data_IF_463059807940
#
_entry.id   IF_463059807940
#
_cell.length_a   1.000
_cell.length_b   1.000
_cell.length_c   1.000
_cell.angle_alpha   90.00
_cell.angle_beta   90.00
_cell.angle_gamma   90.00
#
_symmetry.space_group_name_H-M   'P 1'
#
loop_
_entity.id
_entity.type
_entity.pdbx_description
1 polymer ?
#
# COMPACT_ATOMS: atom_id res chain seq x y z
N UNK A 1 15.27 -24.51 52.08
CA UNK A 1 15.73 -23.13 50.59
C UNK A 1 15.71 -23.70 49.33
N UNK A 2 16.30 -24.46 48.98
CA UNK A 2 16.17 -25.06 47.51
C UNK A 2 15.08 -25.69 46.75
N UNK A 3 13.93 -26.32 47.59
CA UNK A 3 12.55 -26.79 47.25
C UNK A 3 12.00 -25.35 46.76
N UNK A 4 11.93 -24.38 47.49
CA UNK A 4 11.28 -23.26 47.73
C UNK A 4 11.45 -22.43 46.72
N UNK A 5 12.72 -22.08 46.38
CA UNK A 5 13.79 -21.32 45.15
C UNK A 5 13.20 -22.36 43.74
N UNK A 6 13.16 -23.23 43.51
CA UNK A 6 12.79 -23.77 42.68
C UNK A 6 11.31 -23.73 42.00
N UNK A 7 10.24 -24.12 43.19
CA UNK A 7 9.09 -23.83 42.97
C UNK A 7 8.11 -21.85 42.19
N UNK A 8 9.05 -21.07 43.34
CA UNK A 8 9.00 -19.74 42.42
C UNK A 8 9.79 -19.99 41.20
N UNK A 9 10.68 -19.98 41.13
CA UNK A 9 11.04 -20.43 39.37
C UNK A 9 10.50 -20.89 38.73
N UNK A 10 9.39 -22.28 38.76
CA UNK A 10 8.53 -22.63 38.27
C UNK A 10 7.49 -21.92 37.70
N UNK A 11 6.74 -21.51 39.37
CA UNK A 11 5.68 -20.88 38.50
C UNK A 11 6.07 -19.44 38.17
N UNK A 12 7.24 -18.69 37.88
CA UNK A 12 7.71 -17.64 37.18
C UNK A 12 7.89 -17.97 35.68
N UNK A 13 8.33 -19.28 35.43
CA UNK A 13 8.34 -19.46 33.96
C UNK A 13 7.17 -19.95 32.95
N UNK A 14 6.28 -20.49 34.19
CA UNK A 14 5.10 -20.81 33.72
C UNK A 14 4.36 -19.30 33.11
N UNK A 15 4.09 -19.16 34.19
CA UNK A 15 3.51 -17.24 34.28
C UNK A 15 4.51 -16.59 32.58
N UNK A 16 5.25 -16.34 32.64
CA UNK A 16 6.19 -15.79 31.73
C UNK A 16 5.79 -16.71 30.09
N UNK A 17 5.32 -17.50 30.28
CA UNK A 17 5.45 -18.53 29.00
C UNK A 17 3.71 -18.26 28.86
N UNK A 18 2.93 -18.33 29.65
CA UNK A 18 1.24 -17.31 29.55
C UNK A 18 1.20 -16.47 28.82
N UNK A 19 1.66 -15.51 30.04
CA UNK A 19 1.82 -14.17 28.88
C UNK A 19 2.35 -13.85 27.78
N UNK A 20 3.37 -14.73 26.91
CA UNK A 20 4.40 -14.70 26.00
C UNK A 20 2.97 -15.88 25.13
N UNK A 21 2.20 -16.44 25.50
CA UNK A 21 1.36 -17.32 24.39
C UNK A 21 0.67 -16.31 24.16
N UNK A 22 -0.29 -15.91 24.78
CA UNK A 22 -1.16 -14.63 24.96
C UNK A 22 -0.80 -13.49 24.07
N UNK A 23 0.60 -12.93 24.41
CA UNK A 23 0.96 -11.92 23.32
C UNK A 23 0.73 -12.41 22.04
N UNK A 24 1.56 -13.11 22.16
CA UNK A 24 1.85 -14.37 20.29
C UNK A 24 0.32 -14.53 19.92
N UNK A 25 -0.90 -14.96 20.33
CA UNK A 25 -2.08 -15.02 20.33
C UNK A 25 -2.99 -13.74 19.82
N UNK A 26 -2.23 -12.76 20.67
CA UNK A 26 -2.91 -11.29 20.16
C UNK A 26 -2.57 -10.89 18.37
N UNK A 27 -0.87 -11.40 18.15
CA UNK A 27 -0.50 -10.68 16.82
C UNK A 27 -0.86 -11.42 15.89
N UNK A 28 -1.02 -12.83 16.23
CA UNK A 28 -1.24 -13.66 14.88
C UNK A 28 -3.03 -13.61 14.92
N UNK A 29 -3.80 -12.87 15.70
CA UNK A 29 -5.28 -12.19 15.47
C UNK A 29 -5.01 -10.92 14.94
N UNK A 30 -3.85 -10.53 14.93
CA UNK A 30 -4.03 -8.90 14.31
C UNK A 30 -4.27 -8.83 13.12
N UNK A 31 -4.94 -8.19 12.64
CA UNK A 31 -4.89 -8.82 11.26
C UNK A 31 -6.09 -7.37 10.19
N UNK A 32 -6.39 -6.81 11.10
CA UNK A 32 -7.05 -4.99 10.88
C UNK A 32 -6.58 -4.29 9.76
N UNK A 33 -6.82 -4.01 8.51
CA UNK A 33 -6.37 -2.90 8.11
C UNK A 33 -5.60 -1.55 8.53
N UNK A 34 -4.69 -1.35 8.45
CA UNK A 34 -4.51 0.13 9.00
C UNK A 34 -5.03 1.65 8.64
N UNK A 35 -5.63 0.96 7.00
CA UNK A 35 -5.96 2.72 6.25
C UNK A 35 -7.81 1.70 5.80
N UNK A 36 -8.39 2.78 5.73
CA UNK A 36 -9.70 2.67 4.63
C UNK A 36 -9.95 3.55 3.44
N UNK A 37 -10.11 3.18 3.01
CA UNK A 37 -9.46 4.00 1.40
C UNK A 37 -11.07 4.63 1.52
N UNK A 38 -11.58 5.80 1.16
CA UNK A 38 -12.88 6.82 1.15
C UNK A 38 -12.98 7.05 0.12
N UNK A 39 -12.29 7.54 -1.01
CA UNK A 39 -12.40 7.47 -2.28
C UNK A 39 -10.77 7.58 -2.88
N UNK A 40 -10.98 7.47 -4.71
CA UNK A 40 -9.70 7.72 -5.08
C UNK A 40 -10.38 7.81 -6.39
N UNK A 41 -9.62 9.02 -7.17
CA UNK A 41 -10.04 9.60 -8.52
C UNK A 41 -8.92 10.09 -8.81
N UNK A 42 -9.16 9.70 -10.45
CA UNK A 42 -8.15 11.05 -11.29
C UNK A 42 -9.02 12.46 -11.43
N UNK A 43 -7.77 13.02 -11.49
CA UNK A 43 -8.47 14.79 -11.41
C UNK A 43 -7.99 15.33 -12.69
N UNK A 44 -7.73 14.57 -13.93
CA UNK A 44 -8.36 14.69 -15.66
C UNK A 44 -8.85 13.34 -16.06
N UNK A 45 -9.93 13.60 -16.98
CA UNK A 45 -10.35 12.32 -17.13
C UNK A 45 -9.23 11.38 -18.09
N UNK A 46 -8.89 12.18 -18.61
CA UNK A 46 -7.79 11.39 -19.84
C UNK A 46 -6.17 12.41 -19.38
N UNK A 47 -5.03 11.10 -20.22
CA UNK A 47 -3.59 12.02 -20.44
C UNK A 47 -2.89 11.08 -21.04
N UNK A 48 -2.45 11.72 -22.17
CA UNK A 48 -1.37 11.14 -23.33
C UNK A 48 -0.11 10.28 -22.66
N UNK A 49 0.08 9.30 -23.73
CA UNK A 49 1.04 8.02 -23.28
C UNK A 49 2.10 9.05 -23.05
N UNK A 50 2.76 8.75 -22.03
CA UNK A 50 4.53 9.48 -21.16
C UNK A 50 4.13 10.70 -20.70
N UNK A 51 2.48 11.44 -20.79
CA UNK A 51 2.43 12.40 -19.76
C UNK A 51 2.33 11.82 -18.34
N UNK A 52 1.67 12.87 -17.59
CA UNK A 52 1.43 12.77 -16.38
C UNK A 52 -0.09 13.20 -15.73
N UNK A 53 -0.42 12.63 -14.68
CA UNK A 53 -1.89 12.58 -14.20
C UNK A 53 -1.55 12.15 -12.55
N UNK A 54 -2.15 13.51 -12.23
CA UNK A 54 -3.15 13.44 -10.64
C UNK A 54 -4.15 12.50 -10.15
N UNK A 55 -3.87 11.85 -9.66
CA UNK A 55 -4.49 10.77 -8.56
C UNK A 55 -4.66 11.73 -7.53
N UNK A 56 -6.18 11.57 -6.73
CA UNK A 56 -6.61 12.03 -5.62
C UNK A 56 -7.21 11.11 -5.05
N UNK A 57 -6.42 10.53 -3.82
CA UNK A 57 -6.72 9.66 -2.62
C UNK A 57 -7.70 10.30 -1.32
N UNK A 58 -8.53 9.62 -0.97
CA UNK A 58 -8.75 10.27 0.27
C UNK A 58 -8.81 8.87 1.31
N UNK A 59 -8.62 8.80 2.30
CA UNK A 59 -8.41 7.71 3.21
C UNK A 59 -8.18 7.99 4.49
N UNK A 60 -9.09 7.20 5.35
CA UNK A 60 -9.05 7.24 6.92
C UNK A 60 -8.31 6.42 7.25
N UNK A 61 -6.97 6.99 7.96
CA UNK A 61 -5.58 6.01 9.01
C UNK A 61 -5.97 5.55 10.52
N UNK A 62 -6.32 4.52 10.76
CA UNK A 62 -6.58 4.26 11.86
C UNK A 62 -5.42 3.94 12.78
N UNK A 63 -4.22 3.54 12.41
CA UNK A 63 -2.86 3.24 12.82
C UNK A 63 -1.52 3.36 11.82
N UNK A 64 -0.64 4.02 12.29
CA UNK A 64 0.77 3.90 11.17
C UNK A 64 2.02 3.12 11.32
N UNK A 65 1.96 2.09 10.49
CA UNK A 65 3.12 0.95 10.52
C UNK A 65 3.69 0.81 9.26
N UNK A 66 5.36 0.49 8.93
CA UNK A 66 5.69 0.36 8.35
C UNK A 66 4.92 -0.47 7.12
N UNK A 67 5.27 0.23 5.50
CA UNK A 67 4.88 -0.68 4.54
C UNK A 67 5.21 -0.58 3.49
N UNK A 68 5.38 -1.44 2.18
CA UNK A 68 5.49 -1.23 0.99
C UNK A 68 4.57 -1.05 -0.28
N UNK A 69 4.56 0.03 -0.91
CA UNK A 69 3.76 0.58 -1.52
C UNK A 69 3.66 -0.52 -3.19
N UNK A 70 2.92 -1.12 -4.19
CA UNK A 70 3.10 -1.27 -5.24
C UNK A 70 1.97 -0.97 -5.64
N UNK A 71 2.38 -0.43 -7.40
CA UNK A 71 1.47 0.98 -7.70
C UNK A 71 1.54 -0.06 -9.19
N UNK A 72 0.44 0.01 -9.72
CA UNK A 72 0.05 -0.98 -11.31
C UNK A 72 -1.20 0.38 -11.41
N UNK A 73 -0.62 0.36 -13.15
CA UNK A 73 -1.24 0.45 -14.28
C UNK A 73 -1.70 -0.28 -15.17
N UNK A 74 -3.40 -0.67 -15.57
CA UNK A 74 -3.64 -1.93 -16.55
C UNK A 74 -3.96 -0.91 -17.53
N UNK A 75 -3.58 -1.10 -18.82
CA UNK A 75 -3.96 -0.66 -19.81
C UNK A 75 -5.48 -0.83 -20.35
N UNK A 76 -6.14 -0.44 -21.96
CA UNK A 76 -7.01 -0.93 -22.76
C UNK A 76 -6.99 -2.48 -23.05
N UNK A 77 -5.57 -2.92 -23.64
CA UNK A 77 -4.65 -4.33 -23.80
C UNK A 77 -4.99 -5.17 -23.00
N UNK A 78 -5.39 -4.69 -21.61
CA UNK A 78 -4.85 -5.80 -20.03
C UNK A 78 -3.72 -6.15 -19.81
N UNK A 79 -2.79 -5.17 -19.95
CA UNK A 79 -1.54 -4.70 -19.69
C UNK A 79 -0.95 -4.54 -18.42
N UNK A 80 -0.46 -4.77 -17.71
CA UNK A 80 0.11 -4.30 -16.19
C UNK A 80 1.14 -3.56 -16.45
N UNK A 81 1.62 -2.63 -16.17
CA UNK A 81 2.95 -1.51 -15.97
C UNK A 81 2.80 -1.04 -14.65
N UNK A 82 4.02 -1.36 -14.37
CA UNK A 82 4.41 -1.28 -12.94
C UNK A 82 4.71 0.39 -12.94
N UNK A 83 4.37 1.65 -11.91
CA UNK A 83 4.37 2.83 -11.73
C UNK A 83 5.39 3.12 -10.47
N UNK A 84 6.66 4.15 -10.74
CA UNK A 84 7.42 4.43 -10.39
C UNK A 84 7.25 4.62 -8.84
N UNK A 85 8.08 4.62 -7.63
CA UNK A 85 7.92 5.26 -6.58
C UNK A 85 8.19 6.11 -6.02
N UNK A 86 8.17 7.42 -6.53
CA UNK A 86 8.62 8.41 -5.89
C UNK A 86 7.30 9.04 -4.74
N UNK A 87 7.78 8.59 -3.37
CA UNK A 87 6.94 9.39 -2.47
C UNK A 87 8.30 10.41 -1.38
N UNK A 88 8.08 11.92 -1.58
CA UNK A 88 8.74 12.40 -0.98
C UNK A 88 8.30 13.28 0.19
N UNK A 89 9.05 13.28 1.22
CA UNK A 89 8.26 14.49 2.38
C UNK A 89 6.78 13.67 3.12
N UNK A 90 6.76 12.55 2.77
CA UNK A 90 5.42 12.50 3.17
C UNK A 90 5.14 11.65 5.18
N UNK A 91 4.45 12.72 5.93
CA UNK A 91 4.15 12.91 7.43
C UNK A 91 2.92 12.26 7.51
N UNK A 92 3.16 10.84 8.08
CA UNK A 92 1.73 10.30 8.00
C UNK A 92 1.24 10.76 9.05
N UNK A 93 -0.35 11.29 9.01
CA UNK A 93 -0.52 11.53 10.41
C UNK A 93 -1.97 10.27 10.54
N UNK A 94 -2.72 9.97 11.65
CA UNK A 94 -3.51 9.68 12.26
C UNK A 94 -4.60 10.18 12.02
N UNK A 95 -6.04 9.37 11.56
CA UNK A 95 -7.43 10.14 10.36
C UNK A 95 -7.60 10.28 9.46
N UNK A 96 -8.21 11.05 8.91
CA UNK A 96 -9.03 11.37 7.64
C UNK A 96 -7.56 12.18 6.86
N UNK A 97 -6.90 11.82 5.97
CA UNK A 97 -5.90 12.53 4.61
C UNK A 97 -6.44 12.59 3.67
N UNK A 98 -6.50 13.34 3.07
CA UNK A 98 -6.61 13.39 1.30
C UNK A 98 -5.56 13.75 0.83
N UNK A 99 -4.68 12.92 -0.08
CA UNK A 99 -3.46 13.23 -0.74
C UNK A 99 -3.51 12.85 -2.15
N UNK A 100 -2.79 14.14 -2.92
CA UNK A 100 -2.04 14.01 -4.59
C UNK A 100 -1.14 12.98 -4.59
N UNK A 101 -1.40 11.76 -5.92
CA UNK A 101 -0.10 11.84 -6.27
C UNK A 101 0.09 11.92 -8.21
N UNK A 102 1.27 12.48 -8.41
CA UNK A 102 1.26 12.37 -9.49
C UNK A 102 1.99 11.07 -10.29
N UNK A 103 1.78 10.80 -11.33
CA UNK A 103 1.87 9.41 -11.84
C UNK A 103 2.10 9.60 -13.20
N UNK A 104 3.33 8.93 -14.00
CA UNK A 104 3.52 9.13 -15.47
C UNK A 104 2.81 8.11 -15.71
N UNK A 105 2.52 8.59 -16.72
CA UNK A 105 1.92 7.09 -17.91
C UNK A 105 2.84 6.52 -18.35
N UNK A 106 3.47 5.21 -18.64
CA UNK A 106 4.19 4.29 -19.91
C UNK A 106 3.78 4.73 -20.67
N UNK A 107 4.73 5.45 -22.03
CA UNK A 107 5.03 5.41 -23.29
C UNK A 107 4.29 4.01 -24.09
N UNK A 108 4.70 3.17 -23.78
CA UNK A 108 4.12 1.46 -23.84
C UNK A 108 2.30 1.50 -23.41
N UNK A 109 1.47 2.31 -22.49
CA UNK A 109 0.73 1.87 -22.37
C UNK A 109 -0.37 2.01 -23.30
N UNK A 110 -1.08 1.36 -23.85
CA UNK A 110 -2.05 1.21 -24.86
C UNK A 110 -3.26 2.00 -24.87
N UNK A 111 -3.24 2.61 -25.89
CA UNK A 111 -4.41 3.52 -25.59
C UNK A 111 -6.27 3.33 -25.68
N UNK A 112 -7.03 4.24 -24.79
CA UNK A 112 -8.15 3.77 -24.29
C UNK A 112 -8.31 3.47 -22.99
N UNK A 113 -9.40 3.16 -22.02
CA UNK A 113 -9.54 2.98 -20.69
C UNK A 113 -8.83 2.53 -20.13
N UNK A 114 -7.66 3.12 -19.16
CA UNK A 114 -6.73 2.06 -18.20
C UNK A 114 -7.81 2.10 -16.66
N UNK A 115 -7.04 1.51 -15.54
CA UNK A 115 -7.23 1.60 -14.43
C UNK A 115 -5.88 1.26 -13.41
N UNK A 116 -5.77 2.45 -12.48
CA UNK A 116 -4.93 2.89 -11.36
C UNK A 116 -5.32 1.67 -10.14
N UNK A 117 -4.92 1.10 -9.86
CA UNK A 117 -4.45 0.54 -8.33
C UNK A 117 -3.34 0.31 -7.96
N UNK A 118 -3.67 1.15 -6.15
CA UNK A 118 -2.03 0.61 -5.52
C UNK A 118 -2.68 -0.52 -4.03
N UNK A 119 -1.27 -1.45 -4.38
CA UNK A 119 -1.78 -2.26 -3.52
C UNK A 119 -0.31 -2.00 -1.89
N UNK A 120 -1.36 -2.29 -0.95
CA UNK A 120 -0.33 -1.64 0.52
C UNK A 120 0.31 -2.61 1.13
N UNK A 121 1.45 -3.37 1.32
CA UNK A 121 1.45 -4.38 2.30
C UNK A 121 1.95 -3.93 3.52
N UNK A 122 1.41 -4.00 4.82
CA UNK A 122 1.47 -3.40 5.87
C UNK A 122 2.35 -4.65 6.81
N UNK A 123 3.13 -3.92 7.31
CA UNK A 123 3.92 -4.79 8.40
C UNK A 123 3.98 -4.31 10.27
N UNK A 124 2.52 -4.42 10.95
CA UNK A 124 2.33 -3.59 12.06
C UNK A 124 3.22 -4.63 13.34
N UNK A 125 3.16 -5.58 13.36
CA UNK A 125 4.25 -6.34 13.99
C UNK A 125 4.96 -7.39 13.34
N UNK A 126 5.98 -7.70 14.59
CA UNK A 126 7.19 -8.32 14.01
C UNK A 126 6.75 -9.81 13.37
N UNK A 127 5.71 -10.52 13.99
CA UNK A 127 5.14 -11.85 13.73
C UNK A 127 4.71 -11.71 12.29
N UNK A 128 3.68 -10.82 11.64
CA UNK A 128 3.48 -10.58 10.04
C UNK A 128 4.54 -10.22 9.18
N UNK A 129 5.90 -10.46 9.58
CA UNK A 129 6.70 -10.61 8.70
C UNK A 129 6.85 -12.01 8.07
N UNK A 130 6.64 -13.36 9.11
CA UNK A 130 6.67 -14.76 9.09
C UNK A 130 5.54 -14.75 8.60
N UNK A 131 4.38 -14.17 9.18
CA UNK A 131 3.11 -15.28 8.70
C UNK A 131 2.47 -14.26 6.93
N UNK A 132 3.08 -13.20 6.95
CA UNK A 132 2.57 -12.53 5.98
C UNK A 132 2.17 -10.70 6.09
N UNK A 133 2.05 -10.02 5.40
CA UNK A 133 1.68 -8.61 5.44
C UNK A 133 -0.16 -8.68 5.48
N UNK A 134 -0.79 -7.51 5.96
CA UNK A 134 -1.88 -7.27 5.70
C UNK A 134 -1.86 -6.02 4.06
N UNK A 135 -2.47 -6.64 3.33
CA UNK A 135 -2.55 -6.39 2.18
C UNK A 135 -4.14 -5.42 2.12
N UNK A 136 -3.73 -4.03 1.61
CA UNK A 136 -5.00 -3.35 1.24
C UNK A 136 -4.70 -2.73 0.04
N UNK A 137 -5.82 -2.81 -1.03
CA UNK A 137 -5.92 -2.75 -1.93
C UNK A 137 -6.77 -1.34 -2.64
N UNK A 138 -6.34 -0.22 -3.33
CA UNK A 138 -7.31 0.86 -3.40
C UNK A 138 -8.58 0.26 -4.82
N UNK A 139 -9.55 1.08 -4.28
CA UNK A 139 -10.42 1.05 -5.72
C UNK A 139 -9.79 1.75 -6.84
N UNK A 140 -10.09 0.86 -8.07
CA UNK A 140 -9.71 1.57 -9.35
C UNK A 140 -10.13 2.90 -9.56
N UNK A 141 -8.83 3.46 -10.32
CA UNK A 141 -8.81 4.85 -10.66
C UNK A 141 -9.15 4.73 -11.88
N UNK A 142 -9.67 5.40 -12.42
CA UNK A 142 -10.42 4.99 -14.07
C UNK A 142 -9.88 6.50 -14.81
N UNK A 143 -8.94 6.18 -16.21
CA UNK A 143 -8.96 7.28 -16.71
C UNK A 143 -9.10 7.04 -18.32
N UNK A 144 -8.72 7.72 -19.38
CA UNK A 144 -8.47 7.82 -20.50
C UNK A 144 -6.99 8.10 -20.86
N UNK A 145 -6.19 6.91 -21.74
CA UNK A 145 -5.31 6.91 -22.27
C UNK A 145 -5.14 7.72 -23.42
N UNK A 146 -4.57 8.61 -23.85
CA UNK A 146 -4.57 8.87 -24.92
C UNK A 146 -3.14 8.77 -25.88
N UNK A 147 -3.41 8.64 -27.70
CA UNK A 147 -2.28 8.40 -28.38
C UNK A 147 -0.89 9.50 -27.78
N UNK A 148 0.37 8.82 -28.21
CA UNK A 148 1.30 10.25 -27.69
C UNK A 148 1.35 10.59 -29.01
N UNK A 149 1.81 11.56 -29.35
CA UNK A 149 2.05 12.83 -29.55
C UNK A 149 3.73 12.22 -30.51
N UNK A 150 3.65 11.66 -31.51
CA UNK A 150 5.39 11.13 -32.49
C UNK A 150 5.01 12.58 -32.40
N UNK A 151 6.32 13.38 -31.98
CA UNK A 151 7.23 14.37 -32.44
C UNK A 151 8.08 13.98 -33.73
N UNK A 152 7.64 13.73 -34.74
CA UNK A 152 8.30 13.13 -35.85
C UNK A 152 9.55 14.85 -36.29
N UNK A 153 10.41 14.04 -35.71
CA UNK A 153 11.71 14.90 -35.85
C UNK A 153 11.72 15.04 -37.83
N UNK A 154 12.05 16.28 -37.87
CA UNK A 154 12.24 16.89 -39.78
C UNK A 154 13.50 15.92 -40.42
N UNK A 155 13.12 15.43 -41.31
CA UNK A 155 14.22 14.09 -42.36
C UNK A 155 15.05 16.15 -42.18
N UNK A 156 16.53 15.29 -41.70
CA UNK A 156 17.70 16.05 -41.97
C UNK A 156 18.29 16.49 -43.09
#
# INVERSE_FOLDING_TARGET
MKRIVWKVVGVGVFALAGLGSINLGIWVADREPPIIYEDAKALSPSVEQGGTIEIEFSVFRTRICPLIAKRWLTDSANERHNIPQFTTGLKLLAGRETYRRSITVPQSASAGSAEYRVTLEYVCNPLQRFLGPIVVTSPPVRFDVLPGRFVVAPPA
#
